data_IF_793099080653
#
_entry.id   IF_793099080653
#
_cell.length_a   1.000
_cell.length_b   1.000
_cell.length_c   1.000
_cell.angle_alpha   90.00
_cell.angle_beta   90.00
_cell.angle_gamma   90.00
#
_symmetry.space_group_name_H-M   'P 1'
#
loop_
_entity.id
_entity.type
_entity.pdbx_description
1 polymer ?
#
# COMPACT_ATOMS: atom_id res chain seq x y z
N UNK A 1 6.19 14.60 -3.11
CA UNK A 1 5.91 13.13 -1.49
C UNK A 1 6.11 11.86 -2.32
N UNK A 2 5.87 11.48 -3.30
CA UNK A 2 5.92 9.91 -3.29
C UNK A 2 7.40 9.70 -3.76
N UNK A 3 8.09 10.85 -4.08
CA UNK A 3 9.51 10.42 -3.96
C UNK A 3 10.33 10.33 -2.34
N UNK A 4 9.69 10.86 -1.56
CA UNK A 4 10.00 10.33 0.36
C UNK A 4 9.97 8.91 0.20
N UNK A 5 9.06 8.46 -0.39
CA UNK A 5 8.78 6.85 -0.33
C UNK A 5 9.87 6.31 -1.15
N UNK A 6 10.56 6.48 -1.85
CA UNK A 6 11.70 6.36 -2.79
C UNK A 6 13.11 6.61 -2.23
N UNK A 7 13.34 7.66 -1.65
CA UNK A 7 14.63 8.12 -1.14
C UNK A 7 14.69 6.98 0.56
N UNK A 8 16.09 6.25 0.15
CA UNK A 8 16.83 5.01 0.61
C UNK A 8 16.94 6.47 1.96
N UNK A 9 17.74 7.10 1.94
CA UNK A 9 18.26 7.96 3.24
C UNK A 9 17.06 8.72 4.46
N UNK A 10 15.57 8.48 3.73
CA UNK A 10 14.07 8.70 4.62
C UNK A 10 14.40 7.64 5.68
N UNK A 11 14.59 8.46 6.75
CA UNK A 11 14.45 7.29 8.20
C UNK A 11 12.61 6.77 8.03
N UNK A 12 12.80 5.75 8.31
CA UNK A 12 11.09 4.69 8.59
C UNK A 12 10.21 5.64 9.10
N UNK A 13 10.32 6.06 10.05
CA UNK A 13 9.30 7.37 10.38
C UNK A 13 8.75 8.53 9.38
N UNK A 14 9.78 9.11 8.75
CA UNK A 14 9.27 10.29 7.59
C UNK A 14 8.79 9.80 6.61
N UNK A 15 9.28 8.55 6.11
CA UNK A 15 8.36 7.76 5.33
C UNK A 15 7.08 7.07 5.93
N UNK A 16 6.55 7.15 7.21
CA UNK A 16 5.39 6.65 7.87
C UNK A 16 4.24 8.25 7.60
N UNK A 17 5.00 8.71 8.14
CA UNK A 17 4.01 10.19 8.31
C UNK A 17 4.57 10.60 6.48
N UNK A 18 5.08 10.21 5.86
CA UNK A 18 4.49 10.57 4.04
C UNK A 18 3.87 9.80 3.70
N UNK A 19 3.44 8.29 4.43
CA UNK A 19 2.22 7.90 3.93
C UNK A 19 1.00 7.97 4.25
N UNK A 20 1.04 8.03 5.69
CA UNK A 20 0.08 8.54 6.19
C UNK A 20 -0.69 10.15 5.58
N UNK A 21 0.13 11.15 5.41
CA UNK A 21 -0.49 12.18 4.64
C UNK A 21 -1.03 12.32 3.42
N UNK A 22 0.14 11.16 2.66
CA UNK A 22 -0.75 10.60 1.21
C UNK A 22 -1.89 9.86 1.20
N UNK A 23 -2.26 9.27 1.86
CA UNK A 23 -3.79 8.68 2.14
C UNK A 23 -4.96 9.64 2.58
N UNK A 24 -4.07 10.68 3.45
CA UNK A 24 -5.51 11.70 3.93
C UNK A 24 -5.97 12.65 2.37
N UNK A 25 -4.75 12.86 1.25
CA UNK A 25 -4.82 13.19 0.57
C UNK A 25 -5.99 12.73 -0.80
N UNK A 26 -5.79 11.29 -0.70
CA UNK A 26 -6.28 10.19 -2.14
C UNK A 26 -7.66 9.92 -1.62
N UNK A 27 -8.18 9.41 0.11
CA UNK A 27 -8.61 8.89 0.46
C UNK A 27 -10.13 8.92 0.16
N UNK A 28 -10.89 10.44 0.31
CA UNK A 28 -11.38 11.04 0.18
C UNK A 28 -11.82 11.46 -1.72
N UNK A 29 -10.81 11.72 -2.48
CA UNK A 29 -10.81 12.31 -3.30
C UNK A 29 -10.31 11.32 -4.72
N UNK A 30 -10.72 11.11 -5.34
CA UNK A 30 -10.78 10.10 -7.00
C UNK A 30 -9.80 10.81 -7.79
N UNK A 31 -10.36 11.95 -8.02
CA UNK A 31 -9.12 12.60 -8.78
C UNK A 31 -7.67 12.57 -8.48
N UNK A 32 -6.78 12.85 -7.26
CA UNK A 32 -5.50 12.63 -6.34
C UNK A 32 -5.71 11.23 -6.72
N UNK A 33 -6.83 10.55 -6.30
CA UNK A 33 -5.79 8.75 -7.05
C UNK A 33 -5.44 8.57 -8.07
N UNK A 34 -5.85 9.10 -8.87
CA UNK A 34 -5.63 8.96 -10.39
C UNK A 34 -4.30 9.69 -10.88
N UNK A 35 -4.11 10.94 -9.68
CA UNK A 35 -2.24 11.47 -10.16
C UNK A 35 -1.78 11.17 -9.05
N UNK A 36 -1.78 10.37 -8.11
CA UNK A 36 -1.00 9.18 -7.49
C UNK A 36 -0.56 8.15 -8.10
N UNK A 37 -1.32 7.54 -8.84
CA UNK A 37 -1.38 6.77 -9.64
C UNK A 37 -0.23 7.32 -11.18
N UNK A 38 -0.73 8.47 -11.56
CA UNK A 38 0.12 8.95 -12.67
C UNK A 38 1.94 9.13 -12.22
N UNK A 39 2.18 9.19 -11.22
CA UNK A 39 3.41 9.63 -10.83
C UNK A 39 4.20 8.22 -10.30
N UNK A 40 3.26 7.30 -10.33
CA UNK A 40 3.87 5.38 -9.85
C UNK A 40 3.75 5.90 -8.56
N UNK A 41 2.76 5.85 -7.77
CA UNK A 41 2.30 5.75 -6.47
C UNK A 41 2.25 4.48 -5.99
N UNK A 42 1.57 3.38 -6.97
CA UNK A 42 0.90 2.02 -6.93
C UNK A 42 2.66 1.43 -7.15
N UNK A 43 3.49 1.73 -7.56
CA UNK A 43 4.73 1.15 -7.60
C UNK A 43 5.19 1.38 -6.45
N UNK A 44 5.43 2.60 -5.76
CA UNK A 44 6.24 3.31 -4.74
C UNK A 44 5.81 1.79 -3.73
N UNK A 45 4.24 2.28 -3.16
CA UNK A 45 3.53 1.31 -2.41
C UNK A 45 4.03 -0.15 -2.06
N UNK A 46 3.82 -0.59 -3.64
CA UNK A 46 4.43 -2.03 -3.51
C UNK A 46 5.29 -2.25 -3.30
N UNK A 47 7.29 -1.55 -3.52
CA UNK A 47 8.29 -1.37 -2.98
C UNK A 47 7.98 -1.62 -1.69
N UNK A 48 7.52 -0.78 -0.88
CA UNK A 48 7.42 -0.35 0.49
C UNK A 48 7.04 -1.81 0.79
N UNK A 49 6.01 -2.11 0.23
CA UNK A 49 5.75 -3.82 1.31
C UNK A 49 6.41 -5.16 0.83
N UNK A 50 7.60 -5.08 -0.31
CA UNK A 50 8.26 -5.80 -0.34
C UNK A 50 9.72 -5.05 0.86
N UNK A 51 10.04 -4.37 0.84
CA UNK A 51 10.93 -3.98 1.57
C UNK A 51 10.96 -4.18 3.28
N UNK A 52 9.53 -4.66 3.25
CA UNK A 52 9.36 -4.31 4.91
C UNK A 52 9.66 -5.50 5.58
N UNK A 53 10.24 -6.70 4.68
CA UNK A 53 10.75 -8.02 5.13
C UNK A 53 12.44 -7.27 5.35
N UNK A 54 12.99 -6.64 4.75
CA UNK A 54 14.63 -6.04 4.99
C UNK A 54 14.61 -5.43 5.92
N UNK A 55 13.60 -4.85 7.28
CA UNK A 55 14.12 -4.55 8.18
C UNK A 55 14.84 -5.28 9.39
N UNK A 56 15.89 -4.93 10.17
CA UNK A 56 16.53 -5.53 11.00
C UNK A 56 15.64 -5.37 12.22
N UNK A 57 16.27 -6.25 13.02
CA UNK A 57 15.50 -5.78 14.38
C UNK A 57 15.19 -5.46 15.39
N UNK A 58 16.13 -4.11 15.17
CA UNK A 58 15.90 -2.75 15.94
C UNK A 58 14.75 -1.89 15.70
N UNK A 59 13.94 -2.00 14.33
CA UNK A 59 13.22 -1.37 13.81
C UNK A 59 11.86 -1.38 13.32
N UNK A 60 11.48 -3.32 13.53
CA UNK A 60 10.53 -3.78 13.87
C UNK A 60 9.26 -3.26 14.12
N UNK A 61 8.81 -2.12 15.30
CA UNK A 61 7.45 -2.16 15.29
C UNK A 61 7.19 -0.94 14.32
N UNK A 62 8.48 -0.09 13.34
CA UNK A 62 8.20 1.10 12.54
C UNK A 62 7.78 -0.10 10.89
N UNK A 63 8.23 -0.48 11.07
CA UNK A 63 8.11 -1.69 10.14
C UNK A 63 6.75 -2.21 9.67
N UNK A 64 6.06 -2.47 10.86
CA UNK A 64 5.24 -3.13 10.33
C UNK A 64 3.67 -2.22 10.31
N UNK A 65 4.20 -0.58 11.12
CA UNK A 65 2.91 -0.18 10.71
C UNK A 65 2.98 0.69 9.53
N UNK A 66 4.50 0.78 8.76
CA UNK A 66 4.72 1.15 7.63
C UNK A 66 4.23 0.47 6.10
N UNK A 67 4.31 -1.07 6.45
CA UNK A 67 3.52 -1.87 6.33
C UNK A 67 1.95 -2.21 5.92
N UNK A 68 1.40 -2.06 7.42
CA UNK A 68 0.23 -1.52 7.49
C UNK A 68 -0.65 -0.45 6.61
N UNK A 69 -0.06 0.55 6.81
CA UNK A 69 -0.15 2.08 6.10
C UNK A 69 -0.21 1.96 4.28
N UNK A 70 1.17 1.32 3.95
CA UNK A 70 0.99 0.59 2.31
C UNK A 70 0.16 -0.08 2.09
N UNK A 71 -0.11 -1.08 2.74
CA UNK A 71 -1.42 -1.74 2.33
C UNK A 71 -2.55 -1.15 2.59
N UNK A 72 -2.93 -0.44 3.62
CA UNK A 72 -4.32 0.67 3.50
C UNK A 72 -4.37 1.23 2.07
N UNK A 73 -2.90 2.45 1.90
CA UNK A 73 -2.84 3.27 0.79
C UNK A 73 -3.29 2.17 -0.57
N UNK A 74 -2.90 1.21 -0.69
CA UNK A 74 -3.08 0.46 -2.26
C UNK A 74 -4.58 0.28 -1.76
N UNK A 75 -4.86 -0.73 -0.66
CA UNK A 75 -6.94 -0.07 -0.83
C UNK A 75 -7.89 0.94 -0.75
N UNK A 76 -7.31 2.26 -0.95
CA UNK A 76 -8.19 3.23 -0.96
C UNK A 76 -7.87 3.50 -2.36
N UNK A 77 -6.44 3.46 -2.70
CA UNK A 77 -6.15 3.24 -4.10
C UNK A 77 -7.14 2.64 -5.44
N UNK A 78 -7.39 1.04 -4.59
CA UNK A 78 -7.83 -0.29 -5.51
C UNK A 78 -9.55 0.40 -5.41
N UNK A 79 -10.11 1.57 -4.89
CA UNK A 79 -11.19 2.14 -5.68
C UNK A 79 -11.58 2.79 -6.65
N UNK A 80 -11.01 3.26 -7.57
CA UNK A 80 -10.85 3.24 -8.95
C UNK A 80 -10.87 1.85 -9.58
N UNK A 81 -10.96 1.90 -10.64
CA UNK A 81 -10.84 0.82 -11.44
C UNK A 81 -9.78 0.47 -12.34
N UNK A 82 -8.78 1.73 -12.73
CA UNK A 82 -7.61 1.99 -13.37
C UNK A 82 -6.27 1.68 -12.31
N UNK A 83 -6.87 1.88 -11.07
CA UNK A 83 -5.75 1.76 -10.16
C UNK A 83 -5.71 0.35 -9.66
N UNK A 84 -6.89 -0.17 -9.58
CA UNK A 84 -7.24 -1.70 -9.18
C UNK A 84 -6.37 -2.64 -10.16
N UNK A 85 -6.00 -2.21 -11.50
CA UNK A 85 -5.56 -2.73 -12.52
C UNK A 85 -4.26 -2.37 -12.43
N UNK A 86 -3.89 -1.58 -12.22
CA UNK A 86 -1.83 -1.00 -11.67
C UNK A 86 -1.69 -1.56 -10.78
N UNK A 87 -2.80 -1.65 -9.91
CA UNK A 87 -1.86 -2.65 -8.62
C UNK A 87 -1.44 -3.86 -8.97
N UNK A 88 -2.50 -4.78 -9.64
CA UNK A 88 -2.65 -5.95 -10.03
C UNK A 88 -1.36 -6.29 -11.33
N UNK A 89 -1.32 -5.17 -11.77
CA UNK A 89 0.31 -5.83 -12.53
C UNK A 89 1.48 -5.24 -12.08
N UNK A 90 1.43 -4.42 -11.17
CA UNK A 90 2.75 -4.07 -10.08
C UNK A 90 3.04 -5.29 -9.21
N UNK A 91 2.02 -6.11 -8.90
CA UNK A 91 2.22 -7.66 -8.40
C UNK A 91 1.83 -7.33 -6.86
N UNK A 92 0.66 -6.05 -6.79
CA UNK A 92 0.36 -6.40 -5.66
C UNK A 92 -0.37 -6.82 -4.73
N UNK A 93 -0.81 -7.55 -5.15
CA UNK A 93 -2.16 -8.60 -4.93
C UNK A 93 -1.12 -10.15 -4.04
N UNK A 94 -0.28 -10.96 -4.60
CA UNK A 94 0.20 -11.92 -4.01
C UNK A 94 1.50 -11.01 -2.70
N UNK A 95 1.47 -9.85 -2.62
CA UNK A 95 2.24 -9.71 -1.35
C UNK A 95 1.03 -8.79 -0.70
N UNK A 96 -0.22 -8.60 -0.54
CA UNK A 96 -1.14 -8.39 0.83
C UNK A 96 -1.29 -10.39 0.69
N UNK A 97 -1.60 -10.97 0.47
CA UNK A 97 -1.49 -12.05 0.27
C UNK A 97 -0.59 -12.68 1.20
N UNK A 98 0.49 -12.72 1.14
CA UNK A 98 1.83 -12.81 2.07
C UNK A 98 1.57 -12.26 3.12
N UNK A 99 1.17 -11.07 3.53
CA UNK A 99 0.97 -10.09 4.52
C UNK A 99 -0.39 -10.71 5.49
N UNK A 100 -0.99 -11.66 4.81
CA UNK A 100 -2.12 -12.18 5.70
C UNK A 100 -1.68 -13.65 6.43
N UNK A 101 -0.21 -13.96 6.40
CA UNK A 101 0.28 -14.83 6.90
C UNK A 101 1.19 -14.22 8.10
N UNK A 102 1.34 -13.30 8.25
CA UNK A 102 1.76 -12.19 9.90
C UNK A 102 0.75 -12.84 10.93
N UNK A 103 -0.21 -13.60 10.77
CA UNK A 103 -1.18 -13.95 11.63
C UNK A 103 -2.77 -12.63 12.07
N UNK A 104 -3.90 -13.33 12.80
CA UNK A 104 -5.35 -12.26 12.71
C UNK A 104 -4.85 -11.28 13.79
N UNK A 105 -3.78 -10.87 14.35
CA UNK A 105 -3.30 -10.08 15.40
C UNK A 105 -2.76 -8.77 15.02
N UNK A 106 -2.15 -9.33 13.94
CA UNK A 106 -1.67 -8.19 13.15
C UNK A 106 -2.35 -6.43 12.55
N UNK A 107 -2.25 -5.82 12.75
CA UNK A 107 -2.58 -4.54 12.02
C UNK A 107 -2.62 -4.64 10.20
N UNK A 108 -1.58 -4.87 10.04
CA UNK A 108 -1.18 -4.76 8.80
C UNK A 108 -1.75 -6.73 8.26
N UNK A 109 -2.56 -7.29 8.87
CA UNK A 109 -3.54 -8.16 8.44
C UNK A 109 -4.96 -7.37 8.21
N UNK A 110 -5.42 -6.84 9.63
CA UNK A 110 -6.70 -6.21 9.05
C UNK A 110 -6.30 -5.11 7.53
N UNK A 111 -5.19 -4.46 7.34
CA UNK A 111 -5.25 -3.37 6.24
C UNK A 111 -5.13 -4.67 5.28
N UNK A 112 -4.13 -5.31 5.21
CA UNK A 112 -4.45 -6.38 3.52
C UNK A 112 -5.53 -6.51 3.34
N UNK A 113 -5.94 -7.62 4.66
CA UNK A 113 -8.10 -7.99 4.12
C UNK A 113 -8.60 -7.11 3.49
N UNK A 114 -8.60 -5.35 4.45
CA UNK A 114 -9.53 -4.53 3.53
C UNK A 114 -9.05 -4.06 2.37
N UNK A 115 -7.13 -4.25 2.10
CA UNK A 115 -6.89 -3.69 0.58
C UNK A 115 -7.28 -4.91 -0.28
N UNK A 116 -6.96 -6.12 -0.16
CA UNK A 116 -7.78 -7.14 -1.21
C UNK A 116 -9.30 -7.38 -1.05
N UNK A 117 -9.92 -6.73 -0.52
CA UNK A 117 -11.39 -6.72 -0.57
C UNK A 117 -11.68 -5.77 -1.22
N UNK A 118 -10.76 -4.50 -1.67
CA UNK A 118 -10.79 -3.56 -2.40
C UNK A 118 -10.34 -3.90 -3.73
N UNK A 119 -9.33 -4.64 -3.98
CA UNK A 119 -8.48 -4.89 -5.05
C UNK A 119 -9.47 -6.27 -5.98
N UNK A 120 -9.98 -6.97 -4.90
CA UNK A 120 -11.05 -8.20 -5.51
C UNK A 120 -12.26 -7.97 -5.67
N UNK A 121 -12.93 -6.53 -5.08
CA UNK A 121 -14.08 -6.35 -5.19
C UNK A 121 -14.29 -5.28 -6.84
N UNK A 122 -13.86 -6.13 -7.82
CA UNK A 122 -14.56 -5.85 -9.13
C UNK A 122 -14.84 -7.06 -9.87
N UNK A 123 -15.95 -6.73 -10.36
CA UNK A 123 -16.76 -7.57 -10.85
C UNK A 123 -16.21 -8.46 -11.90
N UNK A 124 -15.29 -9.73 -11.85
CA UNK A 124 -14.96 -10.40 -12.73
C UNK A 124 -16.11 -10.89 -13.61
N UNK A 125 -17.29 -10.01 -13.51
CA UNK A 125 -18.34 -10.80 -15.17
C UNK A 125 -18.53 -9.61 -15.70
N UNK A 126 -17.69 -9.39 -16.79
CA UNK A 126 -17.75 -9.39 -18.35
C UNK A 126 -17.21 -10.15 -19.14
N UNK A 127 -18.11 -11.84 -18.98
CA UNK A 127 -18.43 -11.90 -20.44
C UNK A 127 -19.86 -12.60 -20.90
#
# INVERSE_FOLDING_TARGET
>A
MVEVLRDPAATARVRLHGVSALINLFAHNGTNREVVRGVGGVQAFVGLLQRGDDADAGSVACAGELTAQAALALGFLARSDANREAIRVAGGIPLLVQLLKAGPGAEVTLCAVDALRHVVAAPSNAK
#
